data_IF_222691818373
#
_entry.id   IF_222691818373
#
_cell.length_a   1.000
_cell.length_b   1.000
_cell.length_c   1.000
_cell.angle_alpha   90.00
_cell.angle_beta   90.00
_cell.angle_gamma   90.00
#
_symmetry.space_group_name_H-M   'P 1'
#
loop_
_entity.id
_entity.type
_entity.pdbx_description
1 polymer ?
#
# COMPACT_ATOMS: atom_id res chain seq x y z
N UNK A 1 -8.80 -4.91 12.75
CA UNK A 1 -8.24 -6.56 12.97
C UNK A 1 -9.89 -7.65 12.88
N UNK A 2 -11.36 -6.61 13.20
CA UNK A 2 -12.31 -7.39 12.77
C UNK A 2 -12.41 -8.26 13.74
N UNK A 3 -11.79 -8.47 15.35
CA UNK A 3 -12.28 -9.24 16.49
C UNK A 3 -13.17 -7.79 17.72
N UNK A 4 -12.47 -6.60 17.59
CA UNK A 4 -12.80 -5.61 18.51
C UNK A 4 -13.56 -4.20 17.31
N UNK A 5 -14.55 -3.88 18.38
CA UNK A 5 -14.65 -2.93 17.89
C UNK A 5 -13.55 -1.56 18.51
N UNK A 6 -13.77 -0.12 17.34
CA UNK A 6 -12.77 0.46 17.70
C UNK A 6 -12.97 1.49 18.89
N UNK A 7 -12.60 2.07 19.51
CA UNK A 7 -12.88 2.90 20.42
C UNK A 7 -13.93 2.52 21.48
N UNK A 8 -13.81 1.10 21.63
CA UNK A 8 -14.39 0.55 23.07
C UNK A 8 -13.52 -0.10 24.01
N UNK A 9 -13.78 0.10 24.89
CA UNK A 9 -13.61 -0.89 26.25
C UNK A 9 -14.11 -2.08 26.39
N UNK A 10 -12.60 -2.62 26.39
CA UNK A 10 -12.71 -4.68 25.94
C UNK A 10 -12.30 -5.12 27.31
N UNK A 11 -13.14 -6.28 27.87
CA UNK A 11 -13.14 -6.90 28.92
C UNK A 11 -12.33 -8.00 28.69
N UNK A 12 -11.10 -8.32 29.95
CA UNK A 12 -10.61 -9.17 30.26
C UNK A 12 -10.03 -9.32 31.60
N UNK A 13 -9.38 -10.59 32.16
CA UNK A 13 -9.49 -10.61 33.47
C UNK A 13 -8.12 -9.88 33.83
N UNK A 14 -7.35 -9.06 32.92
CA UNK A 14 -6.72 -8.09 33.69
C UNK A 14 -6.84 -6.46 33.19
N UNK A 15 -8.66 -6.16 32.55
CA UNK A 15 -8.84 -4.73 32.66
C UNK A 15 -9.25 -4.12 34.29
N UNK A 16 -9.87 -3.06 33.96
CA UNK A 16 -10.43 -2.29 35.10
C UNK A 16 -11.70 -2.99 34.92
N UNK A 17 -12.43 -3.63 34.56
CA UNK A 17 -13.68 -4.38 34.74
C UNK A 17 -14.00 -5.40 35.85
N UNK A 18 -12.27 -5.74 36.35
CA UNK A 18 -12.54 -6.63 37.66
C UNK A 18 -11.11 -6.46 38.29
N UNK A 19 -11.51 -5.37 38.99
CA UNK A 19 -10.69 -4.92 40.46
C UNK A 19 -10.17 -6.07 40.84
N UNK A 20 -10.86 -7.09 41.54
CA UNK A 20 -10.43 -8.01 42.18
C UNK A 20 -9.59 -9.30 41.55
N UNK A 21 -9.23 -9.31 39.93
CA UNK A 21 -8.37 -10.35 39.51
C UNK A 21 -6.91 -8.87 38.92
N UNK A 22 -7.36 -8.38 39.07
CA UNK A 22 -6.30 -6.96 38.33
C UNK A 22 -4.63 -7.42 39.39
N UNK A 23 -3.63 -7.47 38.94
CA UNK A 23 -2.50 -8.01 39.56
C UNK A 23 -1.37 -6.74 39.39
N UNK A 24 -0.68 -5.58 40.01
CA UNK A 24 -0.27 -4.80 39.64
C UNK A 24 1.84 -5.43 38.95
N UNK A 25 1.71 -6.52 39.25
CA UNK A 25 3.13 -7.25 39.44
C UNK A 25 3.35 -7.61 37.47
N UNK A 26 2.20 -7.58 36.84
CA UNK A 26 2.12 -8.23 36.18
C UNK A 26 3.08 -6.67 34.46
N UNK A 27 3.96 -7.60 33.86
CA UNK A 27 4.33 -6.55 33.20
C UNK A 27 4.04 -6.08 31.94
N UNK A 28 4.33 -4.78 31.17
CA UNK A 28 3.71 -4.62 29.64
C UNK A 28 3.67 -5.75 28.83
N UNK A 29 4.78 -6.63 29.02
CA UNK A 29 4.45 -7.61 27.98
C UNK A 29 3.88 -8.59 28.36
N UNK A 30 3.00 -9.43 29.65
CA UNK A 30 2.55 -9.93 29.77
C UNK A 30 1.05 -9.49 29.39
N UNK A 31 1.04 -8.27 29.74
CA UNK A 31 -0.57 -7.78 29.52
C UNK A 31 -0.81 -7.67 28.23
N UNK A 32 0.23 -7.50 27.10
CA UNK A 32 0.06 -7.29 25.55
C UNK A 32 0.26 -8.81 24.88
N UNK A 33 0.56 -9.83 25.61
CA UNK A 33 0.96 -11.35 25.69
C UNK A 33 -0.48 -11.88 25.79
N UNK A 34 -1.04 -11.27 26.65
CA UNK A 34 -2.50 -11.81 27.71
C UNK A 34 -3.44 -10.94 26.14
N UNK A 35 -3.03 -9.85 25.92
CA UNK A 35 -4.35 -9.28 25.05
C UNK A 35 -3.57 -9.75 23.65
N UNK A 36 -3.02 -10.20 23.01
CA UNK A 36 -2.95 -10.98 21.91
C UNK A 36 -3.71 -12.26 21.67
N UNK A 37 -3.25 -12.88 22.54
CA UNK A 37 -4.03 -14.41 22.59
C UNK A 37 -5.68 -14.15 23.06
N UNK A 38 -5.59 -13.22 23.48
CA UNK A 38 -7.01 -12.67 23.26
C UNK A 38 -7.50 -12.40 22.51
N UNK A 39 -7.47 -11.81 21.38
CA UNK A 39 -7.07 -11.50 19.88
C UNK A 39 -7.22 -12.62 19.03
N UNK A 40 -6.99 -13.78 19.01
CA UNK A 40 -7.16 -15.18 18.81
C UNK A 40 -7.90 -15.53 19.00
N UNK A 41 -8.51 -15.68 20.17
CA UNK A 41 -10.00 -16.34 20.58
C UNK A 41 -10.78 -16.09 19.70
N UNK A 42 -12.18 -16.78 19.81
CA UNK A 42 -13.43 -15.81 19.08
C UNK A 42 -14.49 -16.18 20.32
N UNK A 43 -14.14 -16.23 21.52
CA UNK A 43 -15.41 -15.89 22.35
C UNK A 43 -15.89 -14.81 22.32
N UNK A 44 -17.63 -14.51 22.74
CA UNK A 44 -18.08 -13.13 23.06
C UNK A 44 -17.73 -12.73 24.10
N UNK A 45 -17.00 -11.19 24.35
CA UNK A 45 -17.19 -10.62 25.32
C UNK A 45 -17.52 -8.86 25.20
N UNK A 46 -17.02 -8.09 25.68
CA UNK A 46 -17.62 -6.61 25.93
C UNK A 46 -16.45 -5.99 24.86
N UNK A 47 -17.08 -5.59 23.60
CA UNK A 47 -16.68 -4.92 22.99
C UNK A 47 -15.86 -5.34 21.27
N UNK A 48 -16.31 -6.68 21.47
CA UNK A 48 -15.87 -8.07 20.71
C UNK A 48 -17.26 -7.47 19.38
N UNK A 49 -17.05 -7.84 18.16
CA UNK A 49 -17.74 -7.94 17.02
C UNK A 49 -17.53 -9.56 16.67
N UNK A 50 -18.35 -9.91 15.55
CA UNK A 50 -18.47 -10.84 14.74
C UNK A 50 -18.25 -10.63 13.17
N UNK A 51 -17.42 -11.00 12.77
CA UNK A 51 -16.95 -10.60 11.40
C UNK A 51 -16.06 -12.12 10.41
N UNK A 52 -16.74 -11.84 9.33
CA UNK A 52 -15.87 -13.06 8.25
C UNK A 52 -14.49 -13.04 8.02
N UNK A 53 -14.02 -14.18 8.08
CA UNK A 53 -12.81 -14.46 8.11
C UNK A 53 -12.21 -13.70 6.61
N UNK A 54 -12.97 -13.55 5.63
CA UNK A 54 -12.55 -12.13 4.72
C UNK A 54 -12.52 -10.83 4.63
N UNK A 55 -13.55 -10.81 5.94
CA UNK A 55 -13.66 -9.37 6.37
C UNK A 55 -12.25 -9.24 7.06
N UNK A 56 -11.44 -10.14 8.15
CA UNK A 56 -10.16 -10.21 8.97
C UNK A 56 -9.25 -9.73 8.07
N UNK A 57 -9.19 -10.62 6.94
CA UNK A 57 -8.45 -10.48 5.93
C UNK A 57 -8.10 -9.27 5.14
N UNK A 58 -9.21 -8.38 4.63
CA UNK A 58 -9.17 -8.09 4.28
C UNK A 58 -8.72 -6.87 5.08
N UNK A 59 -9.29 -6.46 6.16
CA UNK A 59 -8.82 -5.58 7.27
C UNK A 59 -7.74 -6.00 7.46
N UNK A 60 -6.86 -6.54 7.74
CA UNK A 60 -5.62 -6.83 7.59
C UNK A 60 -4.74 -6.07 6.82
N UNK A 61 -4.67 -6.46 5.27
CA UNK A 61 -4.31 -5.83 4.41
C UNK A 61 -4.42 -4.27 4.08
N UNK A 62 -5.70 -3.80 4.73
CA UNK A 62 -5.84 -2.51 4.92
C UNK A 62 -4.86 -1.69 6.25
N UNK A 63 -4.71 -2.58 7.29
CA UNK A 63 -4.50 -2.06 8.52
C UNK A 63 -3.35 -0.93 8.76
N UNK A 64 -1.90 -1.41 7.47
CA UNK A 64 -1.05 -0.82 7.68
C UNK A 64 -0.96 0.68 7.16
N UNK A 65 -1.81 0.97 5.74
CA UNK A 65 -1.89 1.96 5.17
C UNK A 65 -2.72 3.06 6.37
N UNK A 66 -4.23 2.04 7.53
CA UNK A 66 -4.70 2.66 8.07
C UNK A 66 -3.88 3.73 8.70
N UNK A 67 -2.65 2.68 9.50
CA UNK A 67 -1.91 3.43 10.54
C UNK A 67 -0.95 4.51 10.15
N UNK A 68 -0.13 4.35 9.21
CA UNK A 68 0.40 5.41 8.74
C UNK A 68 -0.05 6.76 8.59
N UNK A 69 -1.02 7.22 8.25
CA UNK A 69 -1.80 8.10 8.47
C UNK A 69 -1.84 8.65 9.75
N UNK A 70 -1.56 7.96 10.79
CA UNK A 70 -1.96 8.42 11.85
C UNK A 70 -0.11 9.12 12.76
N UNK A 71 -0.45 10.54 12.84
CA UNK A 71 1.06 11.24 13.11
C UNK A 71 2.00 10.45 14.71
N UNK A 72 0.96 9.81 15.45
CA UNK A 72 1.52 9.10 16.58
C UNK A 72 2.30 7.93 15.85
N UNK A 73 1.65 7.00 15.08
CA UNK A 73 2.21 6.03 14.51
C UNK A 73 3.13 5.93 13.98
N UNK A 74 3.19 7.29 13.08
CA UNK A 74 4.56 7.31 12.21
C UNK A 74 5.53 7.78 13.35
N UNK A 75 5.70 8.54 14.63
CA UNK A 75 6.34 8.91 15.64
C UNK A 75 6.93 7.71 16.37
N UNK A 76 6.19 6.74 16.63
CA UNK A 76 6.49 6.09 17.36
C UNK A 76 7.01 4.37 16.83
N UNK A 77 6.76 4.47 15.31
CA UNK A 77 7.05 2.96 14.86
C UNK A 77 7.63 3.13 13.23
N UNK A 78 8.55 4.17 13.08
CA UNK A 78 9.03 4.46 11.61
C UNK A 78 9.13 2.97 10.65
N UNK A 79 9.67 2.41 11.47
CA UNK A 79 10.48 0.72 10.41
C UNK A 79 8.90 0.32 10.03
N UNK A 80 7.75 0.70 10.12
CA UNK A 80 6.50 -0.40 9.68
C UNK A 80 6.08 1.27 8.89
N UNK A 81 6.26 2.78 8.70
CA UNK A 81 5.83 3.62 7.60
C UNK A 81 6.75 3.12 6.47
N UNK A 82 8.33 2.78 6.73
CA UNK A 82 9.28 2.43 5.68
C UNK A 82 8.69 1.52 5.05
N UNK A 83 8.25 0.07 5.70
CA UNK A 83 7.48 -1.08 5.14
C UNK A 83 6.58 -0.38 3.96
N UNK A 84 5.70 0.24 4.52
CA UNK A 84 4.28 0.83 4.55
C UNK A 84 4.88 1.31 2.71
N UNK A 85 6.02 1.74 2.44
CA UNK A 85 6.36 2.75 1.82
C UNK A 85 6.89 2.10 0.24
N UNK A 86 8.07 1.00 0.79
CA UNK A 86 7.93 -0.34 -0.06
C UNK A 86 6.95 -1.16 -0.68
N UNK A 87 6.21 -1.22 0.37
CA UNK A 87 5.05 -2.18 -0.37
C UNK A 87 3.91 -1.54 -1.22
N UNK A 88 4.03 0.04 -1.11
CA UNK A 88 3.29 1.04 -2.15
C UNK A 88 4.22 1.13 -3.66
N UNK A 89 5.43 1.16 -3.36
CA UNK A 89 6.77 1.60 -4.62
C UNK A 89 6.38 -0.18 -5.10
N UNK A 90 6.54 -1.46 -4.69
CA UNK A 90 5.95 -3.06 -5.20
C UNK A 90 5.04 -2.38 -6.22
N UNK A 91 3.93 -2.39 -5.60
CA UNK A 91 2.51 -2.64 -5.76
C UNK A 91 2.80 -1.84 -7.40
N UNK A 92 2.71 -0.06 -7.54
CA UNK A 92 3.07 0.52 -8.61
C UNK A 92 4.13 0.03 -9.70
N UNK A 93 4.74 -0.75 -9.18
CA UNK A 93 5.58 -1.01 -10.66
C UNK A 93 5.45 -2.64 -10.93
N UNK A 94 4.12 -2.96 -10.28
CA UNK A 94 3.90 -4.37 -10.67
C UNK A 94 2.23 -4.04 -11.87
N UNK A 95 1.86 -3.29 -11.20
CA UNK A 95 0.66 -2.58 -12.16
C UNK A 95 1.04 -1.87 -13.65
N UNK A 96 2.73 -1.61 -13.64
CA UNK A 96 2.82 -0.67 -14.69
C UNK A 96 3.41 -1.80 -15.87
N UNK A 97 3.87 -3.12 -15.21
CA UNK A 97 4.12 -4.43 -16.16
C UNK A 97 2.60 -5.12 -16.43
N UNK A 98 1.49 -4.60 -16.17
CA UNK A 98 0.32 -5.12 -16.75
C UNK A 98 -0.25 -4.86 -17.83
N UNK A 99 0.45 -3.89 -18.05
CA UNK A 99 -0.59 -3.35 -19.92
C UNK A 99 -0.27 -4.17 -20.91
N UNK A 100 -0.94 -4.27 -21.55
CA UNK A 100 -1.12 -4.74 -22.65
C UNK A 100 -0.90 -4.18 -23.81
N UNK A 101 0.01 -3.92 -24.58
CA UNK A 101 0.07 -3.14 -26.06
C UNK A 101 -0.83 -3.95 -26.86
N UNK A 102 -1.39 -2.88 -27.10
CA UNK A 102 -2.35 -2.52 -28.52
C UNK A 102 -1.43 -1.80 -29.36
N UNK A 103 -1.11 -2.35 -30.64
CA UNK A 103 -0.74 -1.38 -31.61
C UNK A 103 -0.51 -2.46 -32.71
N UNK A 104 -1.73 -2.65 -33.39
CA UNK A 104 -1.49 -3.03 -35.21
C UNK A 104 -2.37 -2.41 -35.89
N UNK A 105 -1.82 -1.38 -36.60
CA UNK A 105 -2.19 -0.77 -38.31
C UNK A 105 -3.09 -1.20 -39.17
N UNK A 106 -3.91 -1.09 -40.12
CA UNK A 106 -3.74 -0.67 -41.00
C UNK A 106 -4.69 0.27 -41.85
N UNK A 107 -4.19 1.28 -42.14
CA UNK A 107 -4.22 2.20 -43.67
C UNK A 107 -6.06 2.96 -43.85
N UNK A 108 -5.66 4.39 -44.59
CA UNK A 108 -6.56 4.77 -44.83
C UNK A 108 -7.13 4.55 -46.62
N UNK A 109 -7.52 5.63 -47.25
CA UNK A 109 -9.09 6.41 -47.24
C UNK A 109 -9.69 6.14 -48.28
N UNK A 110 -11.02 7.30 -47.42
CA UNK A 110 -11.57 7.80 -48.97
C UNK A 110 -13.39 8.64 -48.62
N UNK A 111 -13.19 10.09 -48.91
CA UNK A 111 -14.14 10.92 -48.68
C UNK A 111 -15.86 9.99 -48.82
N UNK A 112 -16.88 11.35 -47.91
CA UNK A 112 -17.72 12.15 -48.52
C UNK A 112 -18.47 12.48 -47.58
N UNK A 113 -18.75 13.52 -47.69
CA UNK A 113 -19.48 15.18 -47.15
C UNK A 113 -20.63 15.04 -47.11
N UNK A 114 -21.49 15.48 -45.74
CA UNK A 114 -22.87 16.11 -45.86
C UNK A 114 -22.46 17.00 -44.36
N UNK A 115 -23.34 17.73 -44.99
CA UNK A 115 -23.58 19.40 -43.85
C UNK A 115 -24.20 19.24 -42.96
N UNK A 116 -24.24 20.58 -42.19
CA UNK A 116 -25.27 21.25 -41.13
C UNK A 116 -25.39 20.81 -40.07
N UNK A 117 -25.51 21.92 -39.29
CA UNK A 117 -25.10 23.23 -38.88
C UNK A 117 -25.36 23.86 -37.10
N UNK A 118 -24.84 24.84 -37.35
CA UNK A 118 -25.18 26.20 -35.94
C UNK A 118 -24.65 25.39 -34.33
N UNK A 119 -24.34 26.36 -33.53
CA UNK A 119 -24.74 27.68 -32.99
C UNK A 119 -24.91 27.67 -32.00
N UNK A 120 -25.08 28.07 -30.56
CA UNK A 120 -23.62 29.12 -30.23
C UNK A 120 -23.57 29.41 -28.79
N UNK A 121 -21.84 29.96 -27.95
CA UNK A 121 -22.15 30.54 -27.31
C UNK A 121 -23.33 30.75 -26.01
N UNK A 122 -23.12 31.13 -24.62
CA UNK A 122 -22.08 31.84 -24.23
C UNK A 122 -21.85 31.70 -22.04
N UNK A 123 -21.02 32.37 -21.77
CA UNK A 123 -20.93 32.79 -20.20
C UNK A 123 -20.30 32.10 -19.51
N UNK A 124 -18.81 31.97 -18.67
CA UNK A 124 -18.43 33.34 -18.13
C UNK A 124 -18.50 33.52 -16.61
N UNK A 125 -17.39 33.31 -15.97
CA UNK A 125 -17.42 33.19 -14.37
C UNK A 125 -16.66 32.41 -13.98
N UNK A 126 -15.25 32.41 -13.61
CA UNK A 126 -13.96 32.97 -12.82
C UNK A 126 -13.54 32.71 -11.64
N UNK A 127 -12.52 32.19 -10.98
CA UNK A 127 -11.65 32.06 -10.40
C UNK A 127 -12.12 31.74 -8.54
N UNK A 128 -11.35 31.45 -8.06
CA UNK A 128 -9.61 31.25 -7.67
C UNK A 128 -9.36 29.71 -6.89
N UNK A 129 -7.90 29.46 -7.08
CA UNK A 129 -7.01 28.45 -6.07
C UNK A 129 -6.24 27.58 -6.59
N UNK A 130 -5.14 27.88 -7.55
CA UNK A 130 -4.65 27.01 -8.34
C UNK A 130 -3.37 27.14 -7.81
N UNK A 131 -2.92 25.87 -6.25
CA UNK A 131 -1.94 25.38 -5.53
C UNK A 131 -1.08 24.31 -6.62
N UNK A 132 0.03 24.85 -7.29
CA UNK A 132 0.87 24.16 -8.15
C UNK A 132 2.13 23.53 -7.31
N UNK A 133 1.62 22.40 -6.80
CA UNK A 133 2.97 21.54 -6.43
C UNK A 133 3.51 20.93 -7.74
N UNK A 134 4.75 21.30 -8.14
CA UNK A 134 5.23 20.54 -9.05
C UNK A 134 6.12 19.06 -8.70
N UNK A 135 5.66 18.14 -8.51
CA UNK A 135 6.39 17.03 -7.84
C UNK A 135 7.24 16.25 -9.42
N UNK A 136 8.72 17.09 -9.39
CA UNK A 136 9.65 17.14 -9.68
C UNK A 136 9.97 15.64 -10.32
N UNK A 137 9.50 14.58 -10.96
CA UNK A 137 10.23 13.50 -11.20
C UNK A 137 10.93 13.11 -11.87
N UNK A 138 12.50 13.64 -11.55
CA UNK A 138 13.52 13.07 -11.91
C UNK A 138 13.74 11.78 -12.56
N UNK A 139 13.30 10.97 -12.99
CA UNK A 139 13.81 10.11 -13.65
C UNK A 139 14.92 9.60 -14.02
N UNK A 140 16.39 8.86 -12.59
CA UNK A 140 17.25 8.85 -12.91
C UNK A 140 17.59 7.22 -13.75
N UNK A 141 17.87 7.92 -15.12
CA UNK A 141 18.18 6.71 -15.93
C UNK A 141 19.83 6.17 -15.64
N UNK A 142 20.02 4.90 -15.37
CA UNK A 142 21.13 4.55 -14.83
C UNK A 142 22.18 4.28 -15.85
N UNK A 143 23.56 5.34 -15.26
CA UNK A 143 24.46 4.79 -16.05
C UNK A 143 24.83 3.78 -17.28
N UNK A 144 24.96 3.95 -18.90
CA UNK A 144 24.96 3.28 -19.40
C UNK A 144 26.50 2.30 -19.21
N UNK A 145 27.56 2.85 -18.59
CA UNK A 145 28.84 2.40 -17.99
C UNK A 145 28.50 1.20 -16.63
N UNK A 146 27.51 1.01 -16.07
CA UNK A 146 26.83 0.26 -14.98
C UNK A 146 26.17 -0.81 -15.55
N UNK A 147 25.20 -0.58 -16.78
CA UNK A 147 25.05 -1.57 -17.76
C UNK A 147 26.20 -2.56 -18.55
N UNK A 148 27.01 -1.68 -18.81
CA UNK A 148 28.64 -2.44 -19.83
C UNK A 148 29.32 -3.06 -18.57
N UNK A 149 29.24 -2.68 -17.30
CA UNK A 149 29.90 -3.16 -16.33
C UNK A 149 29.65 -4.68 -16.45
N UNK A 150 27.78 -4.90 -16.02
CA UNK A 150 27.16 -6.36 -15.80
C UNK A 150 27.17 -6.91 -16.93
N UNK A 151 27.56 -6.51 -18.15
CA UNK A 151 27.43 -7.20 -19.78
C UNK A 151 28.52 -7.62 -19.49
N UNK A 152 29.53 -6.70 -19.24
CA UNK A 152 31.30 -7.60 -18.94
C UNK A 152 31.67 -8.75 -18.23
N UNK A 153 31.12 -8.28 -16.99
CA UNK A 153 31.70 -9.29 -16.23
C UNK A 153 30.45 -10.83 -16.06
N UNK A 154 29.53 -10.66 -16.94
CA UNK A 154 28.42 -11.98 -16.95
C UNK A 154 29.41 -12.28 -18.59
N UNK A 155 29.80 -11.59 -19.11
CA UNK A 155 30.58 -12.26 -20.69
C UNK A 155 31.99 -13.46 -20.08
N UNK A 156 32.14 -12.92 -19.36
CA UNK A 156 33.83 -13.12 -18.83
C UNK A 156 33.15 -14.42 -17.83
N UNK A 157 32.52 -14.40 -17.07
CA UNK A 157 31.64 -16.02 -16.50
C UNK A 157 31.49 -16.78 -16.89
N UNK A 158 30.86 -16.65 -18.63
CA UNK A 158 30.31 -17.30 -19.63
C UNK A 158 31.25 -18.10 -20.55
N UNK A 159 32.26 -17.37 -20.52
CA UNK A 159 33.55 -17.90 -21.81
C UNK A 159 34.16 -19.35 -20.43
N UNK A 160 34.59 -18.87 -19.04
CA UNK A 160 34.90 -19.73 -18.74
C UNK A 160 34.86 -21.16 -18.81
N UNK A 161 34.05 -21.97 -19.34
CA UNK A 161 33.32 -23.30 -19.76
C UNK A 161 33.90 -24.36 -20.88
N UNK A 162 35.02 -23.18 -21.46
CA UNK A 162 35.27 -23.34 -23.16
C UNK A 162 37.17 -23.63 -22.77
N UNK A 163 37.16 -23.64 -21.70
CA UNK A 163 39.00 -23.63 -20.76
C UNK A 163 39.18 -24.86 -20.39
N UNK A 164 38.61 -25.88 -20.56
CA UNK A 164 39.19 -27.08 -19.57
C UNK A 164 39.47 -28.48 -20.51
N UNK A 165 40.71 -28.65 -20.48
CA UNK A 165 41.36 -29.63 -21.62
C UNK A 165 40.49 -31.22 -21.50
#
# INVERSE_FOLDING_TARGET
NGRFMTQKKICLSMSDFHPESWNPMWSASSILTGLLSFMLDNSPTTGSVTTTAAEKQRLAKASLDFNCKNATFRKMFPEYVEKHNQQVAEQAQSEVSSLPSQEEESRRPNSERVVNNNNVQENVGRAEGRGQVGINNRRQSMPTWMVLFVFSIFGLVMALPLLQP
#
